data_IF_622553069272
#
_entry.id   IF_622553069272
#
_cell.length_a   1.000
_cell.length_b   1.000
_cell.length_c   1.000
_cell.angle_alpha   90.00
_cell.angle_beta   90.00
_cell.angle_gamma   90.00
#
_symmetry.space_group_name_H-M   'P 1'
#
loop_
_entity.id
_entity.type
_entity.pdbx_description
1 polymer ?
#
# COMPACT_ATOMS: atom_id res chain seq x y z
N UNK A 1 -17.44 -4.03 23.06
CA UNK A 1 -17.80 -5.33 22.02
C UNK A 1 -16.48 -4.61 21.73
N UNK A 2 -15.31 -5.93 21.90
CA UNK A 2 -14.46 -6.23 21.12
C UNK A 2 -14.33 -6.76 19.40
N UNK A 3 -14.25 -6.15 19.05
CA UNK A 3 -14.43 -6.17 17.40
C UNK A 3 -12.96 -7.10 17.04
N UNK A 4 -12.99 -8.23 16.92
CA UNK A 4 -11.42 -8.93 16.62
C UNK A 4 -11.64 -9.11 14.82
N UNK A 5 -10.31 -7.86 15.21
CA UNK A 5 -9.71 -8.16 13.46
C UNK A 5 -9.46 -9.66 13.22
N UNK A 6 -10.21 -9.71 12.06
CA UNK A 6 -10.10 -11.07 10.95
C UNK A 6 -8.86 -10.43 10.34
N UNK A 7 -7.51 -11.41 11.03
CA UNK A 7 -6.52 -11.47 10.53
C UNK A 7 -6.71 -11.87 8.60
N UNK A 8 -5.78 -10.58 8.08
CA UNK A 8 -5.56 -11.16 6.36
C UNK A 8 -4.98 -12.82 6.59
N UNK A 9 -5.26 -13.82 6.08
CA UNK A 9 -4.50 -15.01 5.63
C UNK A 9 -3.56 -14.44 4.71
N UNK A 10 -2.18 -14.96 5.35
CA UNK A 10 -0.59 -14.60 4.59
C UNK A 10 -0.66 -14.94 2.93
N UNK A 11 -1.39 -15.89 2.53
CA UNK A 11 -1.19 -16.98 1.66
C UNK A 11 -1.55 -16.90 0.15
N UNK A 12 -2.03 -15.37 -0.61
CA UNK A 12 -2.27 -15.33 -1.55
C UNK A 12 -0.89 -15.30 -2.40
N UNK A 13 0.11 -14.72 -2.16
CA UNK A 13 1.29 -13.70 -2.65
C UNK A 13 2.21 -14.75 -3.12
N UNK A 14 2.30 -16.26 -2.58
CA UNK A 14 3.79 -16.93 -2.50
C UNK A 14 4.00 -17.78 -3.78
N UNK A 15 3.31 -17.90 -4.79
CA UNK A 15 2.85 -19.20 -5.81
C UNK A 15 3.39 -18.96 -7.09
N UNK A 16 3.98 -18.04 -7.52
CA UNK A 16 4.00 -18.14 -9.08
C UNK A 16 5.14 -17.06 -9.75
N UNK A 17 6.43 -17.21 -8.80
CA UNK A 17 7.72 -16.43 -9.31
C UNK A 17 8.65 -17.50 -9.15
N UNK A 18 9.06 -18.67 -9.61
CA UNK A 18 9.94 -19.46 -9.84
C UNK A 18 10.89 -18.60 -11.03
N UNK A 19 11.75 -18.18 -10.87
CA UNK A 19 13.10 -18.23 -12.00
C UNK A 19 13.48 -16.43 -12.31
N UNK A 20 14.20 -16.29 -11.51
CA UNK A 20 15.35 -15.36 -11.97
C UNK A 20 15.80 -14.75 -10.60
N UNK A 21 16.80 -15.80 -9.68
CA UNK A 21 17.85 -15.00 -8.48
C UNK A 21 18.50 -14.31 -9.29
N UNK A 22 18.60 -12.93 -9.33
CA UNK A 22 19.89 -12.55 -9.40
C UNK A 22 20.31 -12.31 -8.08
N UNK A 23 21.45 -13.44 -7.77
CA UNK A 23 21.83 -13.21 -6.42
C UNK A 23 23.11 -12.17 -6.42
N UNK A 24 22.52 -10.73 -6.06
CA UNK A 24 23.21 -9.68 -5.69
C UNK A 24 23.80 -10.59 -3.68
N UNK A 25 24.61 -11.49 -3.61
CA UNK A 25 24.96 -11.09 -2.49
C UNK A 25 25.86 -10.46 -1.97
N UNK A 26 25.99 -9.11 -1.61
CA UNK A 26 26.69 -8.12 -0.87
C UNK A 26 26.16 -8.55 0.74
N UNK A 27 27.44 -8.64 1.30
CA UNK A 27 27.81 -9.10 2.61
C UNK A 27 27.50 -7.81 2.93
N UNK A 28 26.21 -7.45 3.28
CA UNK A 28 25.75 -6.10 4.05
C UNK A 28 24.97 -6.84 5.34
N UNK A 29 26.00 -6.45 6.21
CA UNK A 29 26.05 -6.18 7.84
C UNK A 29 24.54 -5.63 8.36
N UNK A 30 24.52 -5.91 9.20
CA UNK A 30 22.81 -5.19 9.90
C UNK A 30 22.56 -3.46 9.87
N UNK A 31 22.89 -3.04 8.73
CA UNK A 31 22.68 -2.02 8.51
C UNK A 31 21.44 -1.71 7.28
N UNK A 32 20.64 -0.79 7.64
CA UNK A 32 19.83 -0.30 6.85
C UNK A 32 19.91 -0.27 5.51
N UNK A 33 19.07 -0.32 4.52
CA UNK A 33 18.63 0.26 2.79
C UNK A 33 19.39 1.51 3.06
N UNK A 34 20.32 1.97 2.14
CA UNK A 34 20.71 3.55 1.88
C UNK A 34 19.53 4.57 2.19
N UNK A 35 19.55 5.95 3.21
CA UNK A 35 18.62 6.58 3.23
C UNK A 35 18.62 7.84 2.19
N UNK A 36 20.05 7.55 1.45
CA UNK A 36 20.25 9.01 0.54
C UNK A 36 20.29 8.89 -1.12
N UNK A 37 19.14 7.17 -1.21
CA UNK A 37 18.96 6.77 -2.37
C UNK A 37 17.56 6.39 -2.63
N UNK A 38 17.21 6.56 -3.99
CA UNK A 38 15.56 6.04 -3.83
C UNK A 38 15.54 4.48 -3.74
N UNK A 39 14.64 4.34 -3.10
CA UNK A 39 14.16 2.58 -3.06
C UNK A 39 13.19 1.80 -3.82
N UNK A 40 13.55 0.61 -3.97
CA UNK A 40 12.99 -0.17 -4.71
C UNK A 40 11.89 -1.35 -4.04
N UNK A 41 11.82 -2.49 -4.78
CA UNK A 41 11.58 -3.56 -4.14
C UNK A 41 12.63 -4.35 -3.69
N UNK A 42 13.93 -4.18 -4.10
CA UNK A 42 14.90 -4.97 -3.55
C UNK A 42 14.86 -4.25 -2.21
N UNK A 43 14.67 -3.03 -1.66
CA UNK A 43 15.29 -2.36 -1.22
C UNK A 43 14.88 -2.51 0.38
N UNK A 44 13.15 -2.52 -0.11
CA UNK A 44 11.63 -3.18 1.22
C UNK A 44 12.06 -4.34 1.79
N UNK A 45 12.24 -5.34 0.39
CA UNK A 45 12.56 -6.81 0.68
C UNK A 45 13.96 -6.77 1.88
N UNK A 46 14.94 -6.34 1.15
CA UNK A 46 16.13 -6.10 2.53
C UNK A 46 15.85 -5.68 3.89
N UNK A 47 15.05 -4.77 3.84
CA UNK A 47 14.54 -4.06 5.48
C UNK A 47 13.46 -5.26 5.81
N UNK A 48 12.58 -5.97 5.36
CA UNK A 48 11.28 -6.98 5.93
C UNK A 48 12.36 -8.07 6.41
N UNK A 49 13.23 -8.52 5.65
CA UNK A 49 14.12 -9.36 5.74
C UNK A 49 15.07 -9.46 6.78
N UNK A 50 15.51 -8.11 7.37
CA UNK A 50 16.20 -7.92 8.52
C UNK A 50 15.58 -7.29 9.94
N UNK A 51 14.55 -7.25 9.55
CA UNK A 51 13.59 -6.95 10.68
C UNK A 51 12.50 -8.34 11.08
N UNK A 52 12.50 -9.28 10.13
CA UNK A 52 12.25 -10.76 10.31
C UNK A 52 12.96 -11.66 11.37
N UNK A 53 13.93 -11.42 10.76
CA UNK A 53 15.27 -12.00 11.37
C UNK A 53 15.72 -11.48 12.39
N UNK A 54 15.33 -10.54 13.43
CA UNK A 54 15.61 -9.55 14.26
C UNK A 54 17.01 -8.80 14.52
N UNK A 55 17.63 -8.65 12.93
CA UNK A 55 19.02 -8.31 12.67
C UNK A 55 18.50 -6.42 12.90
N UNK A 56 17.59 -5.84 12.55
CA UNK A 56 17.14 -4.24 12.86
C UNK A 56 15.81 -4.47 13.38
N UNK A 57 15.53 -3.31 14.01
CA UNK A 57 14.36 -2.97 14.41
C UNK A 57 13.48 -1.94 13.25
N UNK A 58 12.13 -1.84 13.73
CA UNK A 58 11.30 -0.70 12.18
C UNK A 58 12.26 0.37 12.51
N UNK A 59 12.22 1.19 11.59
CA UNK A 59 12.66 2.41 11.53
C UNK A 59 11.63 3.76 11.89
N UNK A 60 11.47 4.31 13.20
CA UNK A 60 10.47 5.12 13.56
C UNK A 60 11.26 6.71 13.21
N UNK A 61 9.87 7.57 13.21
CA UNK A 61 10.49 8.83 13.55
C UNK A 61 10.63 9.45 14.01
N UNK A 62 10.16 8.98 15.72
CA UNK A 62 10.82 9.05 16.78
C UNK A 62 12.41 9.21 17.51
N UNK A 63 13.01 8.17 16.24
CA UNK A 63 14.53 8.01 16.35
C UNK A 63 14.97 8.69 15.76
N UNK A 64 15.85 9.60 15.84
CA UNK A 64 16.43 10.60 14.91
C UNK A 64 17.99 9.43 14.37
N UNK A 65 18.24 8.37 14.28
CA UNK A 65 18.92 7.50 13.52
C UNK A 65 18.23 7.00 12.68
N UNK A 66 17.20 6.17 12.54
CA UNK A 66 16.30 5.81 11.90
C UNK A 66 15.33 6.82 11.36
N UNK A 67 14.83 8.12 11.54
CA UNK A 67 13.74 9.03 10.87
C UNK A 67 14.45 9.14 9.30
N UNK A 68 15.39 9.51 8.94
CA UNK A 68 15.65 9.48 7.25
C UNK A 68 15.60 8.00 6.42
N UNK A 69 16.03 7.20 7.41
CA UNK A 69 15.44 5.72 6.60
C UNK A 69 13.85 5.79 6.48
N UNK A 70 13.47 6.22 8.10
CA UNK A 70 11.93 5.65 7.48
C UNK A 70 11.12 6.96 6.15
N UNK A 71 11.37 7.86 6.18
CA UNK A 71 11.23 9.23 5.62
C UNK A 71 11.86 8.74 3.92
N UNK A 72 12.59 8.20 3.96
CA UNK A 72 12.81 7.88 2.43
C UNK A 72 12.29 6.10 1.85
N UNK A 73 11.92 5.59 3.30
CA UNK A 73 11.02 4.22 2.74
C UNK A 73 9.77 4.96 2.57
N UNK A 74 9.20 5.83 2.94
CA UNK A 74 7.92 6.36 2.25
C UNK A 74 8.23 7.69 1.36
N UNK A 75 8.87 7.97 0.75
CA UNK A 75 9.02 8.77 -0.20
C UNK A 75 8.55 8.80 -1.37
N UNK A 76 7.46 9.15 -2.10
CA UNK A 76 6.66 9.40 -3.32
C UNK A 76 7.34 9.12 -4.30
N UNK A 77 8.85 9.78 -4.88
CA UNK A 77 9.92 10.11 -5.18
C UNK A 77 10.35 8.24 -6.21
N UNK A 78 9.93 7.67 -4.69
CA UNK A 78 10.76 6.38 -5.36
C UNK A 78 9.94 5.43 -6.27
N UNK A 79 8.46 6.03 -6.47
CA UNK A 79 7.97 5.67 -7.23
C UNK A 79 8.37 5.83 -8.69
N UNK A 80 7.76 7.30 -9.02
CA UNK A 80 8.90 7.43 -10.85
C UNK A 80 10.51 7.34 -10.48
N UNK A 81 11.15 7.01 -9.88
CA UNK A 81 12.59 6.87 -9.85
C UNK A 81 12.91 5.47 -9.81
N UNK A 82 12.46 4.55 -9.21
CA UNK A 82 13.02 3.65 -9.33
C UNK A 82 11.93 2.33 -9.05
N UNK A 83 10.67 2.63 -9.34
CA UNK A 83 9.58 1.79 -9.34
C UNK A 83 8.71 2.05 -10.58
N UNK A 84 9.12 2.42 -11.66
CA UNK A 84 8.92 2.19 -13.45
C UNK A 84 7.80 2.89 -13.74
N UNK A 85 7.31 4.63 -13.48
CA UNK A 85 7.15 5.21 -13.71
C UNK A 85 7.74 6.22 -14.66
N UNK A 86 9.15 5.74 -14.94
CA UNK A 86 9.96 6.45 -15.79
C UNK A 86 9.29 6.07 -17.27
N UNK A 87 8.43 6.94 -18.35
CA UNK A 87 8.39 6.08 -19.64
C UNK A 87 9.35 5.66 -20.77
N UNK A 88 10.55 6.01 -20.35
CA UNK A 88 11.83 5.40 -21.05
C UNK A 88 11.55 3.77 -21.29
N UNK A 89 10.60 3.31 -20.22
CA UNK A 89 10.69 1.49 -19.66
C UNK A 89 9.86 1.04 -20.65
N UNK A 90 9.58 -0.62 -20.73
CA UNK A 90 8.35 -0.61 -21.30
C UNK A 90 7.07 -0.66 -20.15
N UNK A 91 6.45 -1.34 -20.35
CA UNK A 91 4.78 -1.27 -19.39
C UNK A 91 5.08 -2.39 -18.97
N UNK A 92 5.51 -3.58 -19.72
CA UNK A 92 6.02 -4.90 -18.80
C UNK A 92 7.18 -4.80 -17.67
N UNK A 93 8.42 -3.95 -17.71
CA UNK A 93 9.12 -3.31 -16.80
C UNK A 93 8.79 -2.56 -15.74
N UNK A 94 7.88 -1.70 -16.41
CA UNK A 94 7.55 -0.71 -14.87
C UNK A 94 6.49 -1.57 -14.26
N UNK A 95 5.57 -2.18 -14.16
CA UNK A 95 4.60 -3.39 -13.78
C UNK A 95 5.11 -4.00 -12.97
N UNK A 96 6.48 -4.68 -13.32
CA UNK A 96 7.12 -5.74 -12.80
C UNK A 96 7.64 -4.88 -11.48
N UNK A 97 8.53 -3.98 -11.61
CA UNK A 97 9.02 -2.98 -10.75
C UNK A 97 7.99 -2.82 -9.92
N UNK A 98 6.94 -2.11 -9.99
CA UNK A 98 5.66 -1.82 -9.06
C UNK A 98 5.46 -3.32 -8.05
N UNK A 99 4.98 -3.87 -8.84
CA UNK A 99 4.53 -5.40 -8.10
C UNK A 99 5.29 -5.62 -7.28
N UNK A 100 6.69 -5.90 -7.93
CA UNK A 100 7.84 -6.42 -6.91
C UNK A 100 8.00 -5.68 -5.79
N UNK A 101 7.68 -4.14 -5.72
CA UNK A 101 7.69 -3.76 -4.79
C UNK A 101 6.48 -3.93 -3.51
N UNK A 102 5.40 -4.23 -3.93
CA UNK A 102 3.83 -3.63 -3.12
C UNK A 102 3.63 -5.27 -2.02
N UNK A 103 4.62 -6.21 -2.34
CA UNK A 103 4.65 -7.20 -1.69
C UNK A 103 5.30 -6.77 -0.08
N UNK A 104 6.65 -6.32 -0.17
CA UNK A 104 7.41 -6.39 0.96
C UNK A 104 6.38 -4.72 1.69
N UNK A 105 6.21 -3.70 1.06
CA UNK A 105 5.94 -2.77 1.62
C UNK A 105 4.41 -3.08 2.38
N UNK A 106 3.44 -3.96 1.80
CA UNK A 106 2.56 -4.94 2.54
C UNK A 106 2.79 -5.27 3.51
N UNK A 107 4.33 -5.73 3.80
CA UNK A 107 4.65 -6.67 4.90
C UNK A 107 5.17 -5.53 5.86
N UNK A 108 6.09 -4.90 5.46
CA UNK A 108 6.16 -3.65 6.77
C UNK A 108 5.23 -3.31 7.61
N UNK A 109 3.63 -2.83 6.97
CA UNK A 109 2.21 -2.49 7.50
C UNK A 109 2.59 -3.77 8.40
N UNK A 110 2.17 -4.49 7.93
CA UNK A 110 1.88 -6.11 8.91
C UNK A 110 2.83 -6.17 9.80
N UNK A 111 4.23 -5.16 9.66
CA UNK A 111 5.04 -5.80 10.92
C UNK A 111 4.66 -4.93 11.73
N UNK A 112 4.47 -3.63 11.62
CA UNK A 112 3.99 -2.39 12.38
C UNK A 112 3.20 -2.67 13.39
N UNK A 113 1.97 -3.16 12.66
CA UNK A 113 0.53 -3.42 13.26
C UNK A 113 0.90 -5.01 14.14
N UNK A 114 1.81 -5.31 14.11
CA UNK A 114 2.31 -6.50 15.07
C UNK A 114 3.31 -5.84 16.11
N UNK A 115 3.80 -5.14 15.89
CA UNK A 115 4.82 -4.19 16.98
C UNK A 115 3.43 -3.72 17.98
N UNK A 116 2.83 -2.89 17.29
CA UNK A 116 1.56 -1.94 18.07
C UNK A 116 0.75 -2.69 18.65
N UNK A 117 0.75 -4.16 18.82
CA UNK A 117 -0.21 -4.87 19.42
C UNK A 117 0.66 -5.33 20.12
N UNK A 118 1.67 -4.82 20.46
CA UNK A 118 2.60 -5.13 21.75
C UNK A 118 3.08 -4.25 22.55
N UNK A 119 2.31 -2.93 22.27
CA UNK A 119 2.26 -1.66 23.15
C UNK A 119 3.04 -0.78 22.46
N UNK A 120 3.83 -0.85 21.81
CA UNK A 120 4.80 0.29 20.96
C UNK A 120 3.57 1.03 20.04
N UNK A 121 3.81 2.39 20.22
CA UNK A 121 3.06 3.69 19.33
C UNK A 121 3.68 3.48 17.71
N UNK A 122 3.09 3.23 17.02
CA UNK A 122 3.47 3.31 15.40
C UNK A 122 2.69 3.81 14.53
N UNK A 123 1.79 5.02 15.65
CA UNK A 123 0.67 5.20 14.75
C UNK A 123 0.95 6.39 13.55
N UNK A 124 2.03 6.72 13.66
CA UNK A 124 2.39 8.32 12.45
C UNK A 124 2.85 7.52 11.39
N UNK A 125 3.92 6.45 11.99
CA UNK A 125 4.63 5.56 10.85
C UNK A 125 3.68 4.90 9.94
N UNK A 126 2.61 4.13 10.47
CA UNK A 126 1.54 3.19 10.10
C UNK A 126 0.28 3.96 8.98
N UNK A 127 0.39 5.55 9.72
CA UNK A 127 -0.51 6.46 8.68
C UNK A 127 -0.02 6.81 7.66
N UNK A 128 1.66 7.08 7.67
CA UNK A 128 2.12 7.74 6.44
C UNK A 128 2.65 6.27 5.34
N UNK A 129 2.89 5.07 6.03
CA UNK A 129 3.13 4.05 5.41
C UNK A 129 1.61 3.23 4.37
N UNK A 130 0.91 3.19 5.38
CA UNK A 130 -0.94 2.95 4.70
C UNK A 130 -1.00 4.06 3.47
N UNK A 131 -0.47 5.05 3.51
CA UNK A 131 -0.57 6.03 2.16
C UNK A 131 0.06 5.71 1.05
N UNK A 132 1.51 5.77 1.50
CA UNK A 132 2.38 5.41 0.49
C UNK A 132 2.02 3.62 0.24
N UNK A 133 1.94 3.67 0.71
CA UNK A 133 0.93 1.87 -0.11
C UNK A 133 -0.02 1.92 -1.25
N UNK A 134 -0.79 2.97 -0.45
CA UNK A 134 -1.96 3.54 -1.97
C UNK A 134 -1.45 3.92 -3.10
N UNK A 135 -0.52 4.56 -3.07
CA UNK A 135 -0.45 5.40 -3.89
C UNK A 135 0.60 4.80 -4.94
N UNK A 136 1.60 3.43 -4.25
CA UNK A 136 2.11 2.20 -5.16
C UNK A 136 1.15 1.61 -5.47
N UNK A 137 0.04 1.03 -5.20
CA UNK A 137 -1.15 0.15 -5.36
C UNK A 137 -1.57 0.92 -6.26
N UNK A 138 -1.77 2.02 -6.12
CA UNK A 138 -2.84 3.46 -7.49
C UNK A 138 -2.05 2.93 -8.97
N UNK A 139 -0.65 3.27 -9.00
CA UNK A 139 0.49 3.10 -10.02
C UNK A 139 0.20 1.92 -10.60
N UNK A 140 0.35 1.00 -9.77
CA UNK A 140 0.24 -0.57 -10.00
C UNK A 140 -1.38 -0.82 -11.02
N UNK A 141 -2.54 -0.41 -10.73
CA UNK A 141 -3.62 -0.60 -11.13
C UNK A 141 -4.05 0.07 -12.10
N UNK A 142 -2.95 1.20 -12.65
CA UNK A 142 -2.93 2.14 -13.26
C UNK A 142 -2.44 1.67 -15.02
N UNK A 143 -1.25 0.73 -14.57
CA UNK A 143 0.03 -0.51 -15.59
C UNK A 143 -1.12 -1.36 -15.57
N UNK A 144 -2.17 -2.09 -15.14
CA UNK A 144 -2.76 -3.11 -15.04
C UNK A 144 -3.11 -3.73 -16.39
N UNK A 145 -4.15 -2.82 -17.18
CA UNK A 145 -5.08 -3.28 -18.39
C UNK A 145 -3.85 -3.03 -19.34
N UNK A 146 -2.91 -2.01 -19.09
CA UNK A 146 -1.63 -1.81 -20.36
C UNK A 146 -1.21 -3.08 -20.46
N UNK A 147 -0.38 -3.26 -19.43
CA UNK A 147 0.04 -4.81 -19.03
C UNK A 147 -0.36 -6.01 -19.40
N UNK A 148 -1.62 -6.28 -19.00
CA UNK A 148 -2.11 -7.38 -19.68
C UNK A 148 -2.47 -7.05 -21.44
N UNK A 149 -2.69 -5.76 -21.99
CA UNK A 149 -2.89 -6.26 -23.50
C UNK A 149 -1.26 -6.12 -24.12
N UNK A 150 -0.13 -5.91 -23.45
CA UNK A 150 0.92 -6.35 -24.15
C UNK A 150 1.43 -8.28 -23.94
N UNK A 151 0.44 -8.53 -23.24
CA UNK A 151 0.39 -10.20 -23.04
C UNK A 151 -0.40 -11.27 -23.90
N UNK A 152 -1.47 -10.03 -24.62
CA UNK A 152 -2.45 -11.07 -25.95
C UNK A 152 -2.58 -12.43 -26.19
N UNK A 153 -1.17 -12.38 -26.82
CA UNK A 153 -0.93 -13.45 -27.32
C UNK A 153 0.24 -14.21 -26.63
N UNK A 154 0.35 -13.71 -25.32
CA UNK A 154 1.51 -14.69 -24.68
C UNK A 154 0.52 -16.20 -24.71
N UNK A 155 1.17 -17.53 -24.58
CA UNK A 155 0.25 -19.10 -24.23
C UNK A 155 -0.05 -18.80 -22.87
N UNK A 156 0.49 -18.04 -22.01
CA UNK A 156 0.12 -18.09 -20.29
C UNK A 156 -0.74 -16.98 -20.37
N UNK A 157 -1.57 -16.94 -20.93
CA UNK A 157 -2.03 -15.07 -20.62
C UNK A 157 -3.25 -15.34 -19.48
N UNK A 158 -4.01 -16.33 -19.84
CA UNK A 158 -4.96 -16.52 -18.75
C UNK A 158 -3.94 -17.06 -17.42
N UNK A 159 -3.51 -17.49 -17.26
CA UNK A 159 -2.71 -17.13 -15.99
C UNK A 159 -2.41 -15.61 -15.52
N UNK A 160 -1.62 -14.75 -16.33
CA UNK A 160 -1.58 -13.23 -16.12
C UNK A 160 -2.73 -12.92 -15.70
N UNK A 161 -4.14 -12.92 -16.52
CA UNK A 161 -5.32 -12.53 -16.12
C UNK A 161 -5.75 -12.84 -14.75
N UNK A 162 -5.39 -14.21 -14.54
CA UNK A 162 -5.81 -14.64 -13.06
C UNK A 162 -5.05 -14.45 -12.15
N UNK A 163 -3.42 -13.81 -12.07
CA UNK A 163 -2.76 -13.19 -11.16
C UNK A 163 -3.38 -11.67 -11.02
N UNK A 164 -3.32 -10.93 -12.18
CA UNK A 164 -4.10 -9.77 -11.81
C UNK A 164 -5.37 -9.68 -11.26
N UNK A 165 -6.21 -10.87 -10.88
CA UNK A 165 -7.98 -10.83 -10.50
C UNK A 165 -7.30 -10.78 -9.13
N UNK A 166 -6.24 -10.96 -9.00
CA UNK A 166 -5.62 -11.42 -7.20
C UNK A 166 -5.15 -10.36 -7.01
N UNK A 167 -4.24 -9.49 -7.59
CA UNK A 167 -4.04 -8.26 -7.07
C UNK A 167 -5.23 -6.96 -6.96
N UNK A 168 -6.28 -7.13 -7.92
CA UNK A 168 -7.05 -6.60 -7.35
C UNK A 168 -7.81 -6.49 -6.90
N UNK A 169 -8.25 -7.98 -6.56
CA UNK A 169 -8.91 -8.76 -5.20
C UNK A 169 -8.22 -7.93 -3.31
N UNK A 170 -6.85 -8.26 -3.44
CA UNK A 170 -5.86 -7.74 -2.69
C UNK A 170 -6.13 -6.52 -2.35
N UNK A 171 -5.78 -5.26 -3.53
CA UNK A 171 -6.01 -3.95 -3.57
C UNK A 171 -7.12 -3.24 -3.05
N UNK A 172 -8.91 -4.25 -3.57
CA UNK A 172 -9.74 -3.81 -2.69
C UNK A 172 -9.86 -4.09 -1.13
N UNK A 173 -9.25 -5.09 -0.93
CA UNK A 173 -9.14 -5.48 0.55
C UNK A 173 -8.31 -4.18 1.44
N UNK A 174 -7.17 -4.14 0.63
CA UNK A 174 -6.71 -3.05 1.48
C UNK A 174 -7.01 -2.11 1.26
N UNK A 175 -7.75 -0.95 0.67
CA UNK A 175 -8.70 0.08 0.36
C UNK A 175 -9.67 -0.11 1.52
N UNK A 176 -10.13 -1.03 2.00
CA UNK A 176 -11.30 -1.19 2.50
C UNK A 176 -10.87 -1.32 4.19
N UNK A 177 -9.87 -1.68 4.28
CA UNK A 177 -9.00 -1.77 5.83
C UNK A 177 -8.60 -0.73 6.15
N UNK A 178 -8.11 0.48 5.07
CA UNK A 178 -7.50 2.02 4.90
C UNK A 178 -8.49 2.01 5.76
N UNK A 179 -9.83 2.55 5.06
CA UNK A 179 -11.31 2.97 5.22
C UNK A 179 -11.77 2.18 6.76
N UNK A 180 -11.72 1.56 6.91
CA UNK A 180 -11.89 0.97 8.14
C UNK A 180 -11.16 1.55 9.42
N UNK A 181 -9.78 1.68 8.76
CA UNK A 181 -8.62 2.35 10.09
C UNK A 181 -8.95 3.60 10.63
N UNK A 182 -9.28 4.49 9.54
CA UNK A 182 -9.82 6.10 10.07
C UNK A 182 -10.68 5.98 10.92
N UNK A 183 -11.02 4.87 11.96
CA UNK A 183 -12.08 5.35 12.96
C UNK A 183 -10.79 4.77 14.48
N UNK A 184 -9.73 4.28 14.00
CA UNK A 184 -9.31 3.60 15.44
C UNK A 184 -8.56 4.93 16.24
N UNK A 185 -8.65 5.07 17.05
CA UNK A 185 -8.44 5.54 18.11
C UNK A 185 -6.90 5.98 18.42
N UNK A 186 -5.90 4.81 17.64
CA UNK A 186 -4.43 5.32 18.12
C UNK A 186 -4.22 6.51 17.13
N UNK A 187 -4.37 6.57 16.84
CA UNK A 187 -4.46 7.49 15.09
C UNK A 187 -4.94 8.96 15.86
N UNK A 188 -3.33 9.89 15.38
CA UNK A 188 -3.85 10.96 15.67
C UNK A 188 -4.80 12.02 14.44
N UNK A 189 -5.67 13.18 15.00
CA UNK A 189 -6.21 13.80 13.99
C UNK A 189 -5.56 13.88 12.60
N UNK A 190 -4.03 14.40 12.60
CA UNK A 190 -3.59 14.86 11.34
C UNK A 190 -3.45 13.47 10.78
N UNK A 191 -3.11 12.13 11.23
CA UNK A 191 -2.95 11.05 10.96
C UNK A 191 -3.97 10.92 10.23
N UNK A 192 -5.16 10.48 10.44
CA UNK A 192 -6.49 10.36 10.10
C UNK A 192 -6.86 11.37 9.13
N UNK A 193 -6.09 12.58 8.90
CA UNK A 193 -6.33 13.73 8.09
C UNK A 193 -5.70 13.19 6.71
N UNK A 194 -4.57 12.72 6.84
CA UNK A 194 -3.57 12.37 6.11
C UNK A 194 -4.06 10.89 4.94
N UNK A 195 -4.66 9.78 5.87
CA UNK A 195 -5.03 9.11 5.32
C UNK A 195 -6.07 9.21 4.73
N UNK A 196 -7.64 9.70 4.64
CA UNK A 196 -8.51 10.31 3.90
C UNK A 196 -7.74 10.99 3.01
N UNK A 197 -6.74 11.44 2.82
CA UNK A 197 -6.22 12.74 1.92
C UNK A 197 -5.65 11.12 0.80
N UNK A 198 -4.61 10.32 1.43
CA UNK A 198 -4.23 9.64 0.67
C UNK A 198 -5.23 8.57 -0.08
N UNK A 199 -6.55 7.89 0.46
CA UNK A 199 -7.66 7.52 0.02
C UNK A 199 -8.12 8.01 -0.89
N UNK A 200 -8.67 9.64 -0.54
CA UNK A 200 -9.07 10.36 -1.93
C UNK A 200 -8.61 10.25 -3.02
N UNK A 201 -6.72 10.55 -2.65
CA UNK A 201 -6.14 10.58 -3.88
C UNK A 201 -5.80 9.79 -4.53
N UNK A 202 -5.81 8.47 -4.28
CA UNK A 202 -5.91 6.73 -4.84
C UNK A 202 -6.83 6.55 -5.59
N UNK A 203 -8.20 7.13 -4.83
CA UNK A 203 -9.79 6.46 -5.24
C UNK A 203 -9.77 6.31 -7.27
N UNK A 204 -9.19 7.45 -7.93
CA UNK A 204 -9.63 6.93 -9.67
C UNK A 204 -8.82 5.53 -10.03
N UNK A 205 -7.75 5.29 -9.42
CA UNK A 205 -7.37 4.02 -9.79
C UNK A 205 -8.30 2.64 -9.20
N UNK A 206 -8.68 3.09 -8.06
CA UNK A 206 -8.73 2.20 -7.37
C UNK A 206 -10.57 1.64 -7.89
N UNK A 207 -11.27 2.86 -8.31
CA UNK A 207 -12.70 3.07 -8.76
C UNK A 207 -13.08 2.14 -9.60
N UNK A 208 -12.28 1.94 -10.33
CA UNK A 208 -12.61 0.85 -11.37
C UNK A 208 -12.59 -0.75 -11.11
N UNK A 209 -11.96 -0.87 -9.52
CA UNK A 209 -12.20 -2.68 -9.52
C UNK A 209 -13.07 -3.00 -8.63
N UNK A 210 -13.45 -1.98 -8.29
CA UNK A 210 -14.23 -1.90 -7.09
C UNK A 210 -15.84 -2.69 -7.69
N UNK A 211 -16.61 -3.42 -6.93
CA UNK A 211 -17.64 -3.48 -7.33
C UNK A 211 -19.30 -3.19 -6.86
N UNK A 212 -20.64 -2.70 -7.32
CA UNK A 212 -21.06 -2.09 -6.45
C UNK A 212 -21.30 -2.31 -5.19
N UNK A 213 -21.17 -3.62 -4.85
CA UNK A 213 -21.05 -4.22 -3.08
C UNK A 213 -20.33 -3.74 -2.02
N UNK A 214 -18.93 -3.30 -3.04
CA UNK A 214 -17.45 -2.72 -2.20
C UNK A 214 -17.68 -1.23 -2.17
N UNK A 215 -18.43 -0.74 -3.03
CA UNK A 215 -18.59 0.50 -3.07
C UNK A 215 -19.60 1.27 -1.79
N UNK A 216 -20.80 0.25 -1.73
CA UNK A 216 -22.34 0.32 -0.94
C UNK A 216 -21.45 0.17 0.35
N UNK A 217 -20.73 -0.72 0.64
CA UNK A 217 -20.20 -1.10 1.91
C UNK A 217 -19.65 -0.02 2.79
N UNK A 218 -18.45 0.47 1.43
CA UNK A 218 -17.68 1.60 1.51
C UNK A 218 -18.14 2.96 1.99
N UNK A 219 -19.20 3.23 1.04
CA UNK A 219 -20.18 4.72 1.71
C UNK A 219 -21.44 4.28 3.02
N UNK A 220 -21.49 3.02 3.40
CA UNK A 220 -22.09 3.10 4.48
C UNK A 220 -20.99 3.22 5.63
N UNK A 221 -19.84 2.23 5.59
CA UNK A 221 -18.81 2.83 6.52
C UNK A 221 -18.73 4.17 6.48
N UNK A 222 -18.26 4.79 5.48
CA UNK A 222 -17.50 6.28 6.02
C UNK A 222 -19.19 7.15 6.18
N UNK A 223 -20.40 6.94 5.56
CA UNK A 223 -21.73 7.45 6.67
C UNK A 223 -21.88 7.03 7.67
N UNK A 224 -21.20 6.06 8.42
CA UNK A 224 -21.24 5.84 9.78
C UNK A 224 -20.05 6.46 10.74
N UNK A 225 -19.10 6.71 10.05
CA UNK A 225 -17.87 7.19 10.83
C UNK A 225 -18.48 9.30 10.88
N UNK A 226 -18.75 9.35 9.85
CA UNK A 226 -19.10 10.83 9.59
C UNK A 226 -20.64 11.33 10.77
N UNK A 227 -21.29 10.13 11.00
CA UNK A 227 -22.49 10.28 12.24
C UNK A 227 -21.68 10.57 13.47
N UNK A 228 -20.53 9.74 13.75
CA UNK A 228 -20.37 9.73 14.71
C UNK A 228 -19.29 10.47 15.36
N UNK A 229 -18.40 11.43 14.21
CA UNK A 229 -17.26 12.03 14.20
C UNK A 229 -18.19 13.70 14.72
N UNK A 230 -17.30 14.15 15.82
CA UNK A 230 -17.43 15.34 16.36
C UNK A 230 -16.67 16.84 15.53
N UNK A 231 -15.66 16.34 15.38
CA UNK A 231 -14.54 17.08 14.90
C UNK A 231 -15.39 17.60 13.46
N UNK A 232 -15.42 18.94 13.35
CA UNK A 232 -16.22 19.58 11.89
C UNK A 232 -14.62 19.09 10.41
N UNK A 233 -13.93 19.33 10.93
CA UNK A 233 -12.28 19.04 10.05
C UNK A 233 -12.42 17.66 9.39
N UNK A 234 -12.55 16.88 10.55
CA UNK A 234 -12.46 15.50 10.03
C UNK A 234 -13.93 15.41 9.30
N UNK A 235 -14.96 15.55 9.90
CA UNK A 235 -16.72 15.54 9.19
C UNK A 235 -16.44 15.83 7.50
N UNK A 236 -15.94 16.91 7.30
CA UNK A 236 -15.92 17.39 5.94
C UNK A 236 -15.00 16.30 5.20
N UNK A 237 -13.99 15.81 5.83
CA UNK A 237 -12.65 15.69 5.00
C UNK A 237 -13.66 14.25 4.32
N UNK A 238 -14.01 13.32 5.50
CA UNK A 238 -14.72 12.22 5.08
C UNK A 238 -15.75 11.98 4.39
N UNK A 239 -16.25 13.33 4.54
CA UNK A 239 -17.71 13.68 3.84
C UNK A 239 -17.49 13.61 2.05
N UNK A 240 -16.25 14.35 2.14
CA UNK A 240 -15.51 14.71 0.46
C UNK A 240 -14.89 12.75 0.13
N UNK A 241 -14.43 12.38 0.53
CA UNK A 241 -14.36 10.82 0.28
C UNK A 241 -15.07 10.25 0.00
N UNK A 242 -16.77 10.65 1.17
CA UNK A 242 -17.65 9.33 0.50
C UNK A 242 -18.53 10.19 -0.79
N UNK A 243 -18.56 11.42 -1.50
CA UNK A 243 -19.50 11.77 -1.73
C UNK A 243 -18.14 11.71 -3.60
N UNK A 244 -16.81 11.40 -3.57
CA UNK A 244 -16.32 10.58 -4.35
C UNK A 244 -16.45 9.66 -5.08
N UNK A 245 -16.94 8.79 -3.68
CA UNK A 245 -17.35 7.23 -4.12
C UNK A 245 -19.09 7.03 -5.15
N UNK A 246 -19.91 8.45 -4.41
CA UNK A 246 -21.17 8.24 -4.88
C UNK A 246 -20.87 8.82 -6.37
N UNK A 247 -20.15 10.12 -6.90
CA UNK A 247 -20.14 10.59 -7.67
C UNK A 247 -19.64 9.84 -9.03
N UNK A 248 -19.77 9.12 -9.89
CA UNK A 248 -18.89 8.54 -10.94
C UNK A 248 -18.57 9.38 -11.90
N UNK A 249 -17.61 9.91 -11.96
CA UNK A 249 -17.16 10.49 -12.61
C UNK A 249 -16.16 9.42 -14.23
N UNK A 250 -17.36 9.57 -15.01
CA UNK A 250 -16.96 8.95 -15.87
C UNK A 250 -15.77 9.02 -16.97
N UNK A 251 -14.41 8.19 -16.80
CA UNK A 251 -13.85 8.98 -17.04
C UNK A 251 -14.17 8.65 -18.73
N UNK A 252 -14.01 10.32 -19.33
CA UNK A 252 -14.10 10.49 -21.05
C UNK A 252 -12.57 10.39 -21.50
#
# INVERSE_FOLDING_TARGET
MRQRFKMLKPSVWLLLWGGLAVQSASAQGNSYPPADEPWDGTSYRALVERVENKKLQLPTLSNEATKLVFERMVNVDNIPLRMGLNRQLSTTIRFQRLDSALDPIHKLVVLYLNEAKKGKSYAPELARLMVYETKVSAALLDLSEPYLATLATDKRYQVHVAYHDQVKSAARQFYSDLVQGLTETRYSKSDVLRMIGGAHDGLPSFQPIFTDQDRQDLVQKLTQQISTTKDQELKKALTELRDAFVHRRART
#
